data_IF_071016954359
#
_entry.id   IF_071016954359
#
_cell.length_a   1.000
_cell.length_b   1.000
_cell.length_c   1.000
_cell.angle_alpha   90.00
_cell.angle_beta   90.00
_cell.angle_gamma   90.00
#
_symmetry.space_group_name_H-M   'P 1'
#
loop_
_entity.id
_entity.type
_entity.pdbx_description
1 polymer ?
#
# COMPACT_ATOMS: atom_id res chain seq x y z
N UNK A 1 7.04 -3.43 -6.45
CA UNK A 1 5.97 -3.67 -4.58
C UNK A 1 5.49 -5.08 -5.06
N UNK A 2 6.00 -6.25 -4.59
CA UNK A 2 5.33 -7.33 -4.97
C UNK A 2 4.18 -7.61 -3.41
N UNK A 3 3.12 -8.13 -3.61
CA UNK A 3 2.22 -8.41 -2.26
C UNK A 3 3.12 -8.97 -1.02
N UNK A 4 4.17 -9.87 -1.15
CA UNK A 4 5.02 -10.08 -0.30
C UNK A 4 5.62 -9.15 0.64
N UNK A 5 6.39 -8.24 -0.55
CA UNK A 5 7.43 -7.26 -0.54
C UNK A 5 6.34 -6.00 0.08
N UNK A 6 4.98 -6.31 0.15
CA UNK A 6 4.15 -5.04 0.56
C UNK A 6 4.42 -5.76 2.26
N UNK A 7 4.04 -6.95 2.89
CA UNK A 7 3.87 -7.51 3.62
C UNK A 7 5.05 -7.28 4.53
N UNK A 8 6.27 -7.64 3.74
CA UNK A 8 7.61 -7.51 4.75
C UNK A 8 7.77 -6.02 5.19
N UNK A 9 7.56 -4.90 4.39
CA UNK A 9 7.52 -3.57 4.79
C UNK A 9 6.41 -3.09 5.85
N UNK A 10 5.61 -3.67 6.03
CA UNK A 10 4.38 -3.46 7.25
C UNK A 10 4.61 -4.59 8.03
N UNK A 11 5.50 -5.19 8.51
CA UNK A 11 5.52 -6.13 9.58
C UNK A 11 6.97 -5.89 10.02
N UNK A 12 7.94 -5.13 8.70
CA UNK A 12 8.92 -4.34 9.65
C UNK A 12 8.72 -3.27 10.61
N UNK A 13 7.66 -2.24 9.92
CA UNK A 13 6.92 -0.68 10.30
C UNK A 13 6.51 -1.24 11.29
N UNK A 14 5.50 -2.24 11.51
CA UNK A 14 4.79 -2.48 13.08
C UNK A 14 5.83 -3.43 13.99
N UNK A 15 6.65 -3.79 13.83
CA UNK A 15 7.87 -3.72 14.93
C UNK A 15 8.27 -3.37 15.58
N UNK A 16 8.87 -1.87 14.18
CA UNK A 16 9.60 -0.96 14.64
C UNK A 16 8.35 -0.37 15.49
N UNK A 17 7.38 0.02 15.54
CA UNK A 17 6.44 1.11 16.28
C UNK A 17 6.21 0.21 17.43
N UNK A 18 6.51 -0.93 17.68
CA UNK A 18 5.77 -2.25 18.77
C UNK A 18 7.46 -1.76 20.09
N UNK A 19 8.76 -2.08 19.08
CA UNK A 19 10.00 -2.13 19.82
C UNK A 19 10.62 -0.61 20.24
N UNK A 20 9.90 0.69 19.66
CA UNK A 20 9.49 1.64 19.84
C UNK A 20 9.21 2.65 21.35
N UNK A 21 8.55 1.18 22.10
CA UNK A 21 7.69 1.70 23.32
C UNK A 21 8.47 1.38 24.77
N UNK A 22 8.16 2.08 25.44
CA UNK A 22 8.91 2.02 26.83
C UNK A 22 8.65 0.33 27.35
N UNK A 23 6.86 0.31 27.29
CA UNK A 23 6.23 -0.38 27.90
C UNK A 23 6.19 -2.32 26.89
N UNK A 24 6.99 -2.05 25.99
CA UNK A 24 6.61 -3.55 25.10
C UNK A 24 6.63 -4.49 25.44
N UNK A 25 7.36 -4.83 26.60
CA UNK A 25 7.35 -6.46 27.23
C UNK A 25 6.25 -6.49 28.54
N UNK A 26 5.32 -5.66 28.78
CA UNK A 26 4.06 -5.38 29.75
C UNK A 26 3.02 -4.46 29.14
N UNK A 27 2.53 -5.20 28.15
CA UNK A 27 1.40 -4.45 27.29
C UNK A 27 0.27 -5.17 27.75
N UNK A 28 -0.80 -4.56 28.47
CA UNK A 28 -2.47 -5.06 28.36
C UNK A 28 -3.17 -5.30 27.36
N UNK A 29 -3.73 -5.84 27.44
CA UNK A 29 -4.99 -6.56 26.30
C UNK A 29 -5.38 -5.48 25.79
N UNK A 30 -5.81 -4.40 26.48
CA UNK A 30 -6.23 -2.96 25.44
C UNK A 30 -4.93 -2.23 24.56
N UNK A 31 -4.04 -2.12 25.32
CA UNK A 31 -2.82 -2.07 24.70
C UNK A 31 -2.26 -3.06 23.23
N UNK A 32 -2.61 -3.74 23.38
CA UNK A 32 -2.60 -5.40 22.09
C UNK A 32 -3.72 -5.31 21.34
N UNK A 33 -4.74 -5.22 21.65
CA UNK A 33 -5.89 -4.81 20.85
C UNK A 33 -5.99 -3.49 19.90
N UNK A 34 -5.21 -2.89 20.20
CA UNK A 34 -5.14 -1.34 19.85
C UNK A 34 -4.01 -1.27 19.12
N UNK A 35 -2.96 -2.13 19.20
CA UNK A 35 -2.09 -2.37 18.01
C UNK A 35 -2.26 -2.95 16.84
N UNK A 36 -3.32 -3.90 16.64
CA UNK A 36 -3.46 -4.62 16.55
C UNK A 36 -4.59 -3.74 15.12
N UNK A 37 -5.25 -3.05 15.61
CA UNK A 37 -6.41 -1.98 14.92
C UNK A 37 -5.73 -1.38 14.09
N UNK A 38 -4.50 -0.48 14.88
CA UNK A 38 -3.57 0.28 14.18
C UNK A 38 -2.61 -0.62 13.09
N UNK A 39 -2.38 -1.59 12.95
CA UNK A 39 -1.22 -2.30 12.40
C UNK A 39 -2.56 -2.69 11.14
N UNK A 40 -3.65 -3.32 11.07
CA UNK A 40 -4.71 -3.66 10.32
C UNK A 40 -5.35 -2.28 9.09
N UNK A 41 -5.37 -0.95 10.01
CA UNK A 41 -5.84 0.23 9.67
C UNK A 41 -4.56 0.90 8.44
N UNK A 42 -3.17 0.28 8.96
CA UNK A 42 -1.93 0.55 8.00
C UNK A 42 -1.94 -0.39 7.22
N UNK A 43 -2.03 -1.77 7.14
CA UNK A 43 -2.66 -2.92 5.94
C UNK A 43 -3.54 -1.84 5.14
N UNK A 44 -4.24 -1.61 5.63
CA UNK A 44 -5.25 -1.61 4.45
C UNK A 44 -5.01 -0.12 3.72
N UNK A 45 -4.43 0.98 4.41
CA UNK A 45 -3.95 2.11 3.94
C UNK A 45 -3.04 1.88 2.60
N UNK A 46 -2.16 1.25 3.02
CA UNK A 46 -1.05 0.88 2.12
C UNK A 46 -1.13 0.18 0.60
N UNK A 47 -2.18 -1.07 1.20
CA UNK A 47 -3.05 -2.22 0.16
C UNK A 47 -3.83 -0.91 -0.98
N UNK A 48 -4.51 0.06 -0.50
CA UNK A 48 -5.58 0.84 -1.12
C UNK A 48 -4.51 2.05 -1.72
N UNK A 49 -3.70 2.39 -1.31
CA UNK A 49 -2.67 2.69 -1.95
C UNK A 49 -2.06 2.21 -3.22
N UNK A 50 -1.30 1.07 -3.24
CA UNK A 50 -0.69 0.33 -4.08
C UNK A 50 -1.67 0.27 -5.16
N UNK A 51 -3.39 -0.44 -4.93
CA UNK A 51 -4.34 -0.66 -5.78
C UNK A 51 -4.91 0.79 -6.81
N UNK A 52 -4.82 1.52 -5.90
CA UNK A 52 -4.95 3.18 -6.79
C UNK A 52 -4.09 3.38 -7.59
N UNK A 53 -2.69 3.23 -7.36
CA UNK A 53 -1.79 2.98 -8.22
C UNK A 53 -1.36 2.52 -9.30
N UNK A 54 -1.52 1.07 -9.48
CA UNK A 54 -2.03 -0.05 -10.28
C UNK A 54 -3.22 0.71 -11.11
N UNK A 55 -4.11 1.18 -10.67
CA UNK A 55 -5.20 1.18 -11.54
C UNK A 55 -4.81 2.88 -12.02
N UNK A 56 -4.63 3.33 -11.91
CA UNK A 56 -4.06 5.03 -12.67
C UNK A 56 -2.89 4.84 -13.37
N UNK A 57 -2.11 3.90 -13.07
CA UNK A 57 -1.32 3.18 -14.46
C UNK A 57 -1.54 2.48 -15.57
N UNK A 58 -2.57 1.76 -14.98
CA UNK A 58 -3.46 1.58 -16.32
C UNK A 58 -4.04 1.82 -16.70
N UNK A 59 -4.55 3.14 -16.15
CA UNK A 59 -5.75 4.32 -17.15
C UNK A 59 -4.79 5.23 -18.07
N UNK A 60 -3.54 5.42 -17.89
CA UNK A 60 -2.50 5.81 -18.23
C UNK A 60 -1.97 5.48 -19.67
N UNK A 61 -1.58 4.16 -19.75
CA UNK A 61 -1.54 3.27 -20.71
C UNK A 61 -2.71 2.90 -21.76
N UNK A 62 -3.85 2.99 -21.25
CA UNK A 62 -4.96 3.06 -21.78
C UNK A 62 -5.02 4.68 -22.54
N UNK A 63 -4.97 5.22 -22.11
CA UNK A 63 -5.09 7.26 -22.29
C UNK A 63 -3.77 6.97 -23.61
N UNK A 64 -2.69 6.83 -23.60
CA UNK A 64 -1.78 6.70 -24.23
C UNK A 64 -1.85 5.88 -25.46
N UNK A 65 -2.27 4.78 -25.32
CA UNK A 65 -2.83 3.68 -26.59
C UNK A 65 -3.93 4.57 -27.47
N UNK A 66 -4.49 4.96 -27.11
CA UNK A 66 -6.04 5.60 -27.58
C UNK A 66 -5.44 6.80 -28.38
N UNK A 67 -4.65 7.61 -27.48
CA UNK A 67 -4.31 8.97 -28.24
C UNK A 67 -2.93 8.54 -29.52
N UNK A 68 -1.96 7.71 -29.45
CA UNK A 68 -1.20 7.01 -30.38
C UNK A 68 -2.37 6.50 -31.57
N UNK A 69 -3.06 5.90 -31.63
CA UNK A 69 -4.24 5.35 -32.43
C UNK A 69 -5.21 6.43 -33.12
N UNK A 70 -5.25 7.59 -32.61
CA UNK A 70 -5.77 8.52 -33.13
C UNK A 70 -4.55 9.24 -34.28
N UNK A 71 -3.28 9.60 -33.45
CA UNK A 71 -2.73 9.97 -34.38
C UNK A 71 -2.18 9.54 -35.97
N UNK A 72 -1.95 8.00 -35.95
CA UNK A 72 -1.81 7.44 -37.00
C UNK A 72 -3.23 6.71 -38.08
N UNK A 73 -4.18 7.90 -37.51
CA UNK A 73 -5.18 7.39 -38.43
C UNK A 73 -5.67 9.11 -39.00
N UNK A 74 -4.73 10.07 -38.85
CA UNK A 74 -4.56 11.12 -39.33
C UNK A 74 -3.30 11.72 -40.19
N UNK A 75 -2.51 10.79 -40.53
CA UNK A 75 -1.62 10.97 -41.31
C UNK A 75 -2.01 10.34 -42.64
N UNK A 76 -2.97 9.87 -42.73
CA UNK A 76 -3.28 9.04 -44.16
C UNK A 76 -4.17 9.87 -44.63
#
# INVERSE_FOLDING_TARGET
>A
MTPEEIVADLNSKNRDALYARDDYRNLTHEQVLALMDAAAMQGFKLGSNVSLSMVKGALLVQLTRTVGAQKDRSGA
#
